data_IF_319887681911
#
_entry.id   IF_319887681911
#
_cell.length_a   1.000
_cell.length_b   1.000
_cell.length_c   1.000
_cell.angle_alpha   90.00
_cell.angle_beta   90.00
_cell.angle_gamma   90.00
#
_symmetry.space_group_name_H-M   'P 1'
#
loop_
_entity.id
_entity.type
_entity.pdbx_description
1 polymer ?
#
# COMPACT_ATOMS: atom_id res chain seq x y z
N UNK A 1 36.72 -47.04 51.93
CA UNK A 1 35.88 -47.02 51.07
C UNK A 1 35.11 -46.61 50.67
N UNK A 2 34.62 -45.32 50.23
CA UNK A 2 33.86 -44.71 49.87
C UNK A 2 34.34 -43.89 48.31
N UNK A 3 34.03 -44.36 47.24
CA UNK A 3 33.81 -42.81 46.17
C UNK A 3 33.51 -44.39 44.32
N UNK A 4 33.27 -44.60 43.68
CA UNK A 4 32.86 -45.04 42.79
C UNK A 4 31.50 -44.77 42.09
N UNK A 5 30.45 -44.19 42.92
CA UNK A 5 28.96 -44.34 42.30
C UNK A 5 28.61 -42.81 41.42
N UNK A 6 29.24 -42.03 41.45
CA UNK A 6 28.86 -40.96 40.88
C UNK A 6 29.47 -40.28 39.73
N UNK A 7 30.45 -41.12 39.25
CA UNK A 7 30.73 -40.86 37.90
C UNK A 7 30.20 -41.44 36.34
N UNK A 8 29.98 -42.58 37.00
CA UNK A 8 29.61 -43.21 35.62
C UNK A 8 27.71 -42.41 35.49
N UNK A 9 26.84 -41.96 36.13
CA UNK A 9 25.80 -41.31 35.79
C UNK A 9 25.78 -40.18 35.20
N UNK A 10 26.97 -39.16 34.82
CA UNK A 10 27.24 -38.15 34.04
C UNK A 10 27.54 -38.60 32.80
N UNK A 11 28.20 -39.78 32.47
CA UNK A 11 28.62 -39.87 31.06
C UNK A 11 27.31 -40.57 30.52
N UNK A 12 26.13 -41.45 31.17
CA UNK A 12 25.55 -41.99 30.01
C UNK A 12 24.74 -41.03 30.15
N UNK A 13 24.45 -39.67 30.86
CA UNK A 13 23.22 -38.43 30.60
C UNK A 13 24.15 -38.07 29.15
N UNK A 14 25.28 -37.35 29.09
CA UNK A 14 25.88 -36.90 28.12
C UNK A 14 25.85 -37.66 27.17
N UNK A 15 26.08 -39.03 26.97
CA UNK A 15 25.75 -39.83 25.59
C UNK A 15 24.14 -39.73 24.85
N UNK A 16 23.26 -39.98 26.12
CA UNK A 16 21.86 -39.25 25.47
C UNK A 16 21.82 -38.17 24.70
N UNK A 17 22.20 -37.30 24.91
CA UNK A 17 22.22 -36.08 24.20
C UNK A 17 22.40 -35.83 23.28
N UNK A 18 24.17 -36.36 22.82
CA UNK A 18 24.53 -36.15 21.56
C UNK A 18 23.95 -37.27 20.18
N UNK A 19 22.86 -38.48 20.81
CA UNK A 19 22.34 -39.10 19.89
C UNK A 19 21.37 -38.46 19.43
N UNK A 20 20.56 -37.58 20.18
CA UNK A 20 19.62 -36.80 20.06
C UNK A 20 19.80 -35.48 18.58
N UNK A 21 21.29 -34.93 18.34
CA UNK A 21 21.53 -34.15 17.50
C UNK A 21 22.03 -34.82 16.33
N UNK A 22 21.40 -36.03 15.55
CA UNK A 22 22.06 -36.82 15.13
C UNK A 22 20.61 -36.89 13.93
N UNK A 23 19.31 -36.83 14.26
CA UNK A 23 18.50 -36.69 13.11
C UNK A 23 18.56 -36.08 12.11
N UNK A 24 18.57 -37.20 11.07
CA UNK A 24 19.04 -36.85 9.64
C UNK A 24 18.03 -35.58 9.12
N UNK A 25 18.78 -34.13 8.94
CA UNK A 25 18.10 -33.52 8.36
C UNK A 25 16.74 -33.37 6.88
N UNK A 26 15.54 -32.34 6.98
CA UNK A 26 14.85 -32.10 5.87
C UNK A 26 15.10 -32.54 5.02
N UNK A 27 15.33 -33.39 3.79
CA UNK A 27 15.69 -33.61 2.69
C UNK A 27 14.23 -34.06 1.73
N UNK A 28 14.18 -32.78 0.94
CA UNK A 28 13.03 -33.57 -0.27
C UNK A 28 13.34 -34.32 -1.44
N UNK A 29 13.97 -35.21 -1.21
CA UNK A 29 14.92 -36.34 -1.94
C UNK A 29 14.15 -37.40 -1.16
N UNK A 30 13.68 -37.64 -0.16
CA UNK A 30 13.91 -38.73 0.62
C UNK A 30 11.97 -39.59 0.41
N UNK A 31 11.49 -38.21 0.07
CA UNK A 31 9.99 -38.34 0.17
C UNK A 31 9.68 -38.68 -1.55
N UNK A 32 8.90 -39.92 -1.61
CA UNK A 32 8.39 -40.84 -3.06
C UNK A 32 7.31 -40.68 -3.62
N UNK A 33 6.42 -39.97 -2.69
CA UNK A 33 5.10 -39.65 -3.12
C UNK A 33 4.82 -37.99 -2.48
N UNK A 34 3.75 -37.20 -3.54
CA UNK A 34 3.70 -35.71 -3.40
C UNK A 34 2.87 -35.90 -2.03
N UNK A 35 1.96 -36.95 -1.62
CA UNK A 35 1.28 -36.70 -0.15
C UNK A 35 2.24 -36.83 0.87
N UNK A 36 3.19 -37.50 1.02
CA UNK A 36 4.23 -37.95 2.13
C UNK A 36 5.54 -37.04 1.98
N UNK A 37 5.51 -36.06 1.19
CA UNK A 37 6.53 -34.90 0.56
C UNK A 37 5.64 -33.45 1.63
N UNK A 38 4.36 -33.22 1.04
CA UNK A 38 3.19 -32.28 1.67
C UNK A 38 3.27 -32.45 3.24
N UNK A 39 3.04 -33.59 3.77
CA UNK A 39 2.63 -33.92 5.27
C UNK A 39 3.99 -33.38 6.03
N UNK A 40 5.35 -33.88 4.96
CA UNK A 40 6.55 -33.91 6.06
C UNK A 40 7.28 -32.57 5.99
N UNK A 41 6.78 -31.66 4.42
CA UNK A 41 6.89 -29.98 4.58
C UNK A 41 6.19 -29.31 5.39
N UNK A 42 4.63 -29.57 5.87
CA UNK A 42 3.84 -29.02 6.81
C UNK A 42 4.42 -29.16 8.10
N UNK A 43 4.76 -30.58 8.45
CA UNK A 43 5.49 -31.03 9.73
C UNK A 43 6.79 -29.48 9.53
N UNK A 44 7.28 -29.61 9.30
CA UNK A 44 8.54 -28.54 9.39
C UNK A 44 8.00 -26.81 8.94
N UNK A 45 6.74 -26.43 8.34
CA UNK A 45 6.16 -25.50 8.21
C UNK A 45 5.45 -25.23 9.77
N UNK A 46 5.27 -25.52 10.20
CA UNK A 46 4.60 -25.92 12.11
C UNK A 46 5.33 -25.57 12.70
N UNK A 47 6.61 -26.17 12.63
CA UNK A 47 8.11 -25.92 13.46
C UNK A 47 8.97 -24.83 13.51
N UNK A 48 8.32 -23.79 12.39
CA UNK A 48 8.74 -22.42 11.96
C UNK A 48 10.32 -22.88 11.36
N UNK A 49 10.45 -24.13 11.00
CA UNK A 49 12.02 -24.01 9.33
C UNK A 49 11.24 -23.81 8.19
N UNK A 50 11.28 -22.94 8.36
CA UNK A 50 10.77 -22.36 7.11
C UNK A 50 11.78 -22.15 5.97
N UNK A 51 12.96 -22.50 6.08
CA UNK A 51 14.13 -23.04 4.87
C UNK A 51 13.64 -24.54 4.50
N UNK A 52 13.37 -25.01 5.31
CA UNK A 52 12.79 -26.82 4.78
C UNK A 52 11.31 -26.58 4.23
N UNK A 53 10.42 -25.76 4.61
CA UNK A 53 9.17 -25.50 4.38
C UNK A 53 9.54 -24.83 2.95
N UNK A 54 10.32 -23.70 2.54
CA UNK A 54 10.07 -23.70 1.57
C UNK A 54 10.55 -24.31 0.09
N UNK A 55 11.42 -25.44 0.79
CA UNK A 55 12.13 -25.82 -0.29
C UNK A 55 11.19 -27.34 -0.70
N UNK A 56 10.28 -27.15 0.67
CA UNK A 56 9.66 -28.59 0.46
C UNK A 56 8.36 -28.32 -0.70
N UNK A 57 7.28 -26.99 -0.18
CA UNK A 57 6.40 -26.43 -1.16
C UNK A 57 7.30 -26.09 -2.64
N UNK A 58 8.08 -25.22 -2.70
CA UNK A 58 9.26 -25.07 -3.66
C UNK A 58 8.14 -26.41 -4.77
N UNK A 59 8.98 -27.44 -4.17
CA UNK A 59 9.18 -28.88 -4.87
C UNK A 59 7.68 -29.33 -5.29
N UNK A 60 7.16 -29.16 -4.64
CA UNK A 60 5.18 -29.31 -4.55
C UNK A 60 4.27 -28.65 -5.73
N UNK A 61 5.06 -27.36 -5.59
CA UNK A 61 4.21 -26.64 -6.67
C UNK A 61 4.76 -26.89 -8.59
N UNK A 62 6.00 -27.74 -8.50
CA UNK A 62 6.22 -27.83 -9.38
C UNK A 62 5.73 -29.19 -10.09
N UNK A 63 5.47 -30.31 -8.95
CA UNK A 63 5.41 -31.31 -8.98
C UNK A 63 3.89 -31.94 -9.09
N UNK A 64 3.27 -31.47 -8.44
CA UNK A 64 1.75 -31.52 -8.62
C UNK A 64 1.21 -31.19 -9.62
N UNK A 65 0.02 -31.51 -10.14
CA UNK A 65 -0.69 -31.32 -11.50
C UNK A 65 -1.53 -30.26 -11.38
N UNK A 66 -1.91 -29.35 -12.30
CA UNK A 66 -3.31 -28.03 -12.10
C UNK A 66 -4.38 -28.54 -11.08
N UNK A 67 -4.69 -29.86 -11.58
CA UNK A 67 -6.08 -30.47 -10.79
C UNK A 67 -5.82 -31.06 -9.31
N UNK A 68 -4.57 -31.18 -9.01
CA UNK A 68 -4.41 -31.78 -7.38
C UNK A 68 -4.55 -30.76 -6.49
N UNK A 69 -5.76 -31.19 -5.45
CA UNK A 69 -6.49 -30.37 -4.59
C UNK A 69 -5.33 -29.84 -3.15
N UNK A 70 -3.99 -29.89 -3.53
CA UNK A 70 -2.89 -29.66 -2.67
C UNK A 70 -2.21 -28.36 -3.10
N UNK A 71 -2.35 -28.73 -4.58
CA UNK A 71 -1.38 -27.49 -5.56
C UNK A 71 -2.01 -26.11 -4.72
N UNK A 72 -2.98 -25.42 -4.72
CA UNK A 72 -3.35 -24.33 -3.98
C UNK A 72 -2.84 -24.27 -2.69
N UNK A 73 -3.00 -24.91 -1.73
CA UNK A 73 -2.68 -24.89 -0.25
C UNK A 73 -0.93 -24.76 -0.22
N UNK A 74 -0.50 -25.61 -1.41
CA UNK A 74 0.79 -25.67 -1.36
C UNK A 74 1.75 -24.07 -1.85
N UNK A 75 1.00 -23.75 -2.47
CA UNK A 75 1.49 -22.18 -3.12
C UNK A 75 1.18 -21.36 -2.08
N UNK A 76 0.05 -21.07 -1.08
CA UNK A 76 -0.02 -20.42 0.47
C UNK A 76 1.07 -20.87 0.78
N UNK A 77 1.12 -22.05 1.39
CA UNK A 77 2.14 -22.30 2.81
C UNK A 77 3.53 -21.79 1.84
N UNK A 78 3.81 -21.50 0.57
CA UNK A 78 5.34 -21.70 -0.06
C UNK A 78 5.04 -19.87 0.12
N UNK A 79 4.15 -19.50 -0.41
CA UNK A 79 3.83 -17.81 -0.12
C UNK A 79 4.34 -17.72 1.77
N UNK A 80 3.47 -18.37 2.39
CA UNK A 80 3.33 -17.83 3.83
C UNK A 80 4.98 -17.93 4.53
N UNK A 81 5.90 -19.26 3.88
CA UNK A 81 6.90 -19.26 4.12
C UNK A 81 8.24 -18.21 4.04
N UNK A 82 7.74 -17.70 2.48
CA UNK A 82 8.59 -16.44 1.86
C UNK A 82 8.39 -15.40 2.84
N UNK A 83 7.30 -14.86 3.69
CA UNK A 83 6.86 -14.06 3.90
C UNK A 83 7.43 -14.04 5.54
N UNK A 84 7.15 -15.15 6.08
CA UNK A 84 8.41 -14.96 7.40
C UNK A 84 9.70 -15.31 7.51
N UNK A 85 10.63 -15.18 6.29
CA UNK A 85 11.75 -15.64 5.77
C UNK A 85 11.62 -13.49 5.47
N UNK A 86 11.39 -12.93 5.22
CA UNK A 86 11.21 -11.48 4.75
C UNK A 86 11.29 -11.39 3.45
N UNK A 87 10.95 -12.82 2.97
CA UNK A 87 11.24 -12.29 1.36
C UNK A 87 10.07 -11.92 0.72
N UNK A 88 9.81 -10.51 0.80
CA UNK A 88 8.60 -10.09 0.74
C UNK A 88 7.88 -10.27 -1.34
N UNK A 89 9.10 -9.81 -1.47
CA UNK A 89 8.52 -10.03 -3.23
C UNK A 89 8.08 -11.33 -3.69
N UNK A 90 9.13 -12.76 -2.89
CA UNK A 90 8.84 -14.24 -3.24
C UNK A 90 7.19 -14.17 -3.05
N UNK A 91 7.29 -13.76 -1.78
CA UNK A 91 5.95 -13.85 -1.17
C UNK A 91 4.22 -13.60 -1.95
N UNK A 92 4.60 -12.21 -2.46
CA UNK A 92 3.57 -11.69 -3.30
C UNK A 92 3.75 -12.67 -4.02
N UNK A 93 4.53 -12.55 -5.50
CA UNK A 93 4.40 -13.59 -6.21
C UNK A 93 4.05 -15.12 -6.58
N UNK A 94 4.22 -15.34 -5.48
CA UNK A 94 3.49 -17.16 -4.51
C UNK A 94 1.99 -17.08 -4.22
N UNK A 95 1.74 -15.66 -3.88
CA UNK A 95 0.43 -15.39 -3.63
C UNK A 95 -0.35 -15.40 -4.76
N UNK A 96 0.04 -14.15 -5.24
CA UNK A 96 -0.40 -13.95 -6.95
C UNK A 96 -0.62 -14.81 -7.79
N UNK A 97 0.33 -16.32 -7.55
CA UNK A 97 0.09 -17.60 -8.19
C UNK A 97 -0.74 -18.32 -8.08
N UNK A 98 -0.86 -18.09 -6.80
CA UNK A 98 -2.25 -18.74 -6.18
C UNK A 98 -3.63 -18.57 -6.84
N UNK A 99 -3.70 -16.81 -6.34
CA UNK A 99 -5.21 -16.62 -7.33
C UNK A 99 -5.22 -16.43 -8.66
N UNK A 100 -4.27 -16.70 -9.70
CA UNK A 100 -4.22 -16.43 -10.75
C UNK A 100 -4.64 -17.91 -11.06
N UNK A 101 -4.05 -18.97 -10.46
CA UNK A 101 -4.24 -20.60 -10.82
C UNK A 101 -5.75 -21.17 -10.19
N UNK A 102 -6.05 -20.60 -9.25
CA UNK A 102 -7.46 -21.00 -8.53
C UNK A 102 -8.44 -19.83 -8.30
N UNK A 103 -8.86 -18.98 -8.87
CA UNK A 103 -9.29 -17.65 -8.83
C UNK A 103 -10.88 -18.42 -7.93
N UNK A 104 -11.23 -19.34 -8.01
CA UNK A 104 -12.67 -19.31 -7.64
C UNK A 104 -12.12 -20.46 -6.10
N UNK A 105 -10.80 -20.66 -5.78
CA UNK A 105 -10.86 -21.32 -4.04
C UNK A 105 -10.67 -19.95 -3.06
N UNK A 106 -11.47 -21.17 -1.90
CA UNK A 106 -11.52 -19.92 -0.85
C UNK A 106 -10.21 -19.00 -0.03
N UNK A 107 -9.01 -19.45 -0.50
CA UNK A 107 -8.02 -18.66 -0.52
C UNK A 107 -7.28 -17.84 -1.39
N UNK A 108 -8.21 -17.75 -2.62
CA UNK A 108 -7.92 -16.53 -3.13
C UNK A 108 -8.02 -15.07 -3.06
N UNK A 109 -8.89 -14.74 -2.51
CA UNK A 109 -9.07 -13.27 -2.05
C UNK A 109 -7.55 -12.85 -0.86
N UNK A 110 -7.84 -14.07 0.14
CA UNK A 110 -6.83 -14.08 0.90
C UNK A 110 -5.28 -14.01 0.30
N UNK A 111 -5.38 -14.85 -0.62
CA UNK A 111 -3.74 -14.28 -1.36
C UNK A 111 -3.54 -12.87 -1.95
N UNK A 112 -4.58 -12.57 -2.62
CA UNK A 112 -4.64 -11.33 -3.23
C UNK A 112 -4.05 -10.32 -2.02
N UNK A 113 -4.60 -10.28 -1.03
CA UNK A 113 -4.92 -9.64 -0.20
C UNK A 113 -3.64 -9.71 0.57
N UNK A 114 -2.67 -10.56 1.23
CA UNK A 114 -1.23 -11.11 1.28
C UNK A 114 -0.17 -10.58 0.76
N UNK A 115 -0.62 -10.59 -0.30
CA UNK A 115 0.04 -10.41 -2.08
C UNK A 115 0.28 -8.22 -1.56
N UNK A 116 -0.77 -7.77 -1.52
CA UNK A 116 -0.73 -6.61 -1.36
C UNK A 116 -0.08 -5.99 -0.06
N UNK A 117 -0.11 -6.91 1.43
CA UNK A 117 0.07 -6.58 2.28
C UNK A 117 1.79 -6.84 1.99
N UNK A 118 2.51 -8.02 1.32
CA UNK A 118 3.54 -7.95 0.76
C UNK A 118 4.81 -6.95 0.32
N UNK A 119 3.39 -6.53 -1.07
CA UNK A 119 4.49 -5.58 -1.37
C UNK A 119 4.23 -4.00 -0.79
N UNK A 120 3.18 -3.48 0.10
CA UNK A 120 3.41 -2.72 0.95
C UNK A 120 4.40 -3.02 1.87
N UNK A 121 4.90 -4.03 2.70
CA UNK A 121 6.37 -4.00 3.12
C UNK A 121 7.45 -3.60 2.59
N UNK A 122 7.62 -3.54 1.16
CA UNK A 122 8.34 -3.03 0.30
C UNK A 122 8.64 -1.68 0.35
N UNK A 123 7.89 -0.99 0.40
CA UNK A 123 7.82 0.60 0.47
C UNK A 123 7.39 1.08 1.67
N UNK A 124 8.35 1.72 2.34
CA UNK A 124 7.82 1.91 4.12
C UNK A 124 8.03 3.49 4.00
N UNK A 125 8.64 4.00 3.39
CA UNK A 125 8.37 5.55 3.29
C UNK A 125 8.33 6.06 2.28
N UNK A 126 7.33 7.10 1.94
CA UNK A 126 7.21 8.27 0.61
C UNK A 126 8.58 8.72 -0.12
N UNK A 127 9.68 9.05 1.07
CA UNK A 127 10.85 9.35 -0.02
C UNK A 127 11.63 7.96 -1.27
N UNK A 128 11.28 6.83 -0.71
CA UNK A 128 11.70 5.86 -1.65
C UNK A 128 10.83 5.60 -3.17
N UNK A 129 11.07 5.04 -4.10
CA UNK A 129 10.61 4.62 -5.48
C UNK A 129 9.45 3.75 -4.89
N UNK A 130 8.29 4.72 -5.61
CA UNK A 130 7.09 4.45 -5.16
C UNK A 130 6.42 3.35 -5.93
N UNK A 131 7.39 2.17 -6.85
CA UNK A 131 7.34 1.41 -7.58
C UNK A 131 6.08 -0.09 -6.85
N UNK A 132 7.12 -0.59 -5.54
CA UNK A 132 5.95 -1.37 -4.46
C UNK A 132 4.74 -0.73 -4.64
N UNK A 133 4.73 0.35 -3.70
CA UNK A 133 3.82 0.97 -3.32
C UNK A 133 2.91 0.93 -4.63
N UNK A 134 2.73 1.55 -5.55
CA UNK A 134 1.93 1.36 -6.77
C UNK A 134 1.21 -0.24 -6.65
N UNK A 135 2.34 -1.17 -6.91
CA UNK A 135 1.79 -2.43 -6.79
C UNK A 135 0.94 -2.94 -6.10
N UNK A 136 1.35 -2.37 -4.70
CA UNK A 136 0.05 -3.07 -3.44
C UNK A 136 -1.32 -2.19 -3.49
N UNK A 137 -1.21 -0.89 -4.25
CA UNK A 137 -2.71 -0.13 -4.01
C UNK A 137 -3.28 -1.10 -5.63
N UNK A 138 -3.02 -1.61 -6.45
CA UNK A 138 -3.35 -2.65 -7.54
C UNK A 138 -3.96 -3.64 -7.20
N UNK A 139 -3.08 -4.30 -6.53
CA UNK A 139 -4.01 -5.33 -5.79
C UNK A 139 -4.96 -5.30 -4.63
N UNK A 140 -4.86 -4.30 -4.13
CA UNK A 140 -5.61 -4.01 -2.98
C UNK A 140 -7.15 -3.46 -3.73
N UNK A 141 -7.07 -2.62 -4.65
CA UNK A 141 -8.07 -2.36 -5.83
C UNK A 141 -8.73 -3.60 -6.44
N UNK A 142 -7.86 -4.58 -6.74
CA UNK A 142 -8.16 -6.15 -7.56
C UNK A 142 -9.03 -6.73 -6.75
N UNK A 143 -8.66 -6.59 -5.22
CA UNK A 143 -9.74 -7.72 -4.24
C UNK A 143 -11.04 -7.08 -4.63
N UNK A 144 -10.86 -5.76 -4.49
CA UNK A 144 -12.28 -4.90 -4.18
C UNK A 144 -13.35 -5.19 -5.36
N UNK A 145 -12.68 -4.91 -6.37
CA UNK A 145 -13.07 -5.44 -7.63
C UNK A 145 -13.62 -6.73 -8.39
N UNK A 146 -12.68 -7.25 -8.28
CA UNK A 146 -13.26 -8.74 -8.29
C UNK A 146 -13.71 -10.16 -7.57
N UNK A 147 -13.98 -9.77 -5.63
CA UNK A 147 -14.72 -10.31 -4.77
C UNK A 147 -14.78 -9.27 -3.91
N UNK A 148 -16.39 -8.91 -4.27
CA UNK A 148 -17.15 -7.43 -4.20
C UNK A 148 -17.65 -7.80 -2.80
N UNK A 149 -18.15 -9.24 -2.58
CA UNK A 149 -18.53 -9.91 -1.70
C UNK A 149 -17.17 -10.51 -0.43
N UNK A 150 -15.98 -10.34 -0.37
CA UNK A 150 -15.51 -10.94 0.40
C UNK A 150 -15.39 -10.19 2.05
N UNK A 151 -15.30 -10.84 2.64
CA UNK A 151 -15.25 -10.20 4.22
C UNK A 151 -13.94 -9.30 4.17
N UNK A 152 -12.70 -9.38 3.39
CA UNK A 152 -11.57 -8.15 3.60
C UNK A 152 -11.54 -7.30 2.49
N UNK A 153 -12.81 -6.95 1.76
CA UNK A 153 -13.01 -5.96 1.24
C UNK A 153 -12.94 -4.45 2.00
N UNK A 154 -13.30 -4.61 3.74
CA UNK A 154 -12.65 -3.43 3.89
C UNK A 154 -11.60 -2.96 4.99
N UNK A 155 -10.74 -4.29 5.20
CA UNK A 155 -9.55 -4.48 4.98
C UNK A 155 -8.72 -4.00 3.74
N UNK A 156 -8.74 -4.46 2.73
CA UNK A 156 -7.94 -4.01 1.29
C UNK A 156 -8.32 -2.52 1.14
N UNK A 157 -10.31 -2.49 0.97
CA UNK A 157 -9.84 -0.78 1.02
C UNK A 157 -9.38 0.27 1.89
N UNK A 158 -9.12 0.28 3.34
CA UNK A 158 -7.99 0.54 4.21
C UNK A 158 -6.78 0.37 3.42
N UNK A 159 -6.34 -0.42 2.78
CA UNK A 159 -4.90 -0.32 2.67
C UNK A 159 -4.57 0.08 1.14
N UNK A 160 -5.93 0.62 0.83
CA UNK A 160 -5.23 0.84 -0.64
C UNK A 160 -5.43 2.62 -0.01
N UNK A 161 -6.22 2.75 1.06
CA UNK A 161 -6.17 4.52 1.07
C UNK A 161 -4.75 4.53 1.78
N UNK A 162 -4.49 3.79 2.61
CA UNK A 162 -2.88 3.84 3.18
C UNK A 162 -2.21 3.93 2.16
N UNK A 163 -1.65 3.63 0.92
CA UNK A 163 -0.94 3.74 -0.05
C UNK A 163 -1.27 5.26 -0.83
N UNK A 164 -2.40 5.16 -0.69
CA UNK A 164 -2.99 6.78 -1.35
C UNK A 164 -2.40 7.71 -0.48
N UNK A 165 -2.46 7.51 0.57
CA UNK A 165 -2.14 8.81 1.51
C UNK A 165 -0.35 9.02 1.30
N UNK A 166 0.23 7.95 1.90
CA UNK A 166 1.76 8.13 1.08
C UNK A 166 2.23 8.75 -0.20
N UNK A 167 1.81 7.90 -1.36
CA UNK A 167 1.75 8.43 -2.56
C UNK A 167 1.53 10.08 -2.59
N UNK A 168 0.33 10.63 -2.05
CA UNK A 168 0.09 12.10 -2.04
C UNK A 168 0.99 12.77 -1.09
N UNK A 169 1.84 11.99 0.00
CA UNK A 169 2.36 12.84 0.50
C UNK A 169 3.64 12.85 -0.40
N UNK A 170 4.53 11.78 -0.96
CA UNK A 170 5.32 11.82 -1.84
C UNK A 170 5.15 12.86 -2.89
N UNK A 171 4.31 12.89 -3.25
CA UNK A 171 3.73 14.50 -4.55
C UNK A 171 3.82 15.52 -3.99
N UNK A 172 3.37 15.48 -2.41
CA UNK A 172 3.41 16.72 -2.03
C UNK A 172 4.82 17.36 -1.64
N UNK A 173 5.67 16.66 -0.99
CA UNK A 173 6.91 17.01 -0.81
C UNK A 173 7.49 17.04 -1.81
N UNK A 174 7.70 16.49 -3.11
CA UNK A 174 8.13 17.55 -4.12
C UNK A 174 7.39 18.54 -4.67
N UNK A 175 6.39 18.65 -4.57
CA UNK A 175 5.24 20.58 -4.63
C UNK A 175 6.21 21.18 -3.67
N UNK A 176 6.56 21.07 -2.61
CA UNK A 176 7.27 21.90 -0.96
C UNK A 176 8.69 22.01 -1.35
N UNK A 177 9.21 20.79 -2.20
CA UNK A 177 10.85 20.92 -2.48
C UNK A 177 10.85 22.58 -4.10
N UNK A 178 10.00 22.34 -4.56
CA UNK A 178 9.66 23.10 -5.96
C UNK A 178 9.61 24.80 -5.15
N UNK A 179 8.63 24.60 -4.47
CA UNK A 179 8.23 25.92 -3.43
C UNK A 179 9.77 26.78 -2.71
N UNK A 180 10.71 25.59 -2.04
CA UNK A 180 12.15 26.18 -1.49
C UNK A 180 12.58 26.37 -2.20
N UNK A 181 12.73 26.11 -3.60
CA UNK A 181 13.74 26.43 -4.92
C UNK A 181 12.98 27.77 -5.78
N UNK A 182 11.99 28.45 -5.24
CA UNK A 182 11.03 29.14 -6.15
C UNK A 182 10.44 28.57 -7.40
N UNK A 183 10.41 27.73 -8.08
CA UNK A 183 10.19 26.93 -8.84
C UNK A 183 8.38 26.83 -9.10
N UNK A 184 7.83 27.90 -9.08
CA UNK A 184 6.69 28.03 -8.64
C UNK A 184 5.48 27.39 -9.12
N UNK A 185 6.21 27.06 -11.24
CA UNK A 185 4.88 26.74 -11.81
C UNK A 185 5.02 25.06 -11.60
N UNK A 186 6.43 24.51 -11.78
CA UNK A 186 6.22 23.08 -11.14
C UNK A 186 6.20 22.84 -9.45
N UNK A 187 6.10 23.55 -8.64
CA UNK A 187 5.08 23.22 -7.53
C UNK A 187 3.52 23.39 -7.40
N UNK A 188 2.90 24.29 -8.14
CA UNK A 188 1.64 24.28 -8.91
C UNK A 188 0.87 23.03 -9.04
N UNK A 189 2.04 22.33 -10.41
CA UNK A 189 2.06 21.19 -11.02
C UNK A 189 1.52 20.01 -10.00
N UNK A 190 2.27 19.86 -8.98
CA UNK A 190 2.73 18.70 -7.81
C UNK A 190 1.40 19.09 -7.29
N UNK A 191 1.09 20.01 -6.64
CA UNK A 191 0.08 19.92 -5.69
C UNK A 191 -1.22 19.66 -6.55
N UNK A 192 -1.86 20.53 -7.93
CA UNK A 192 -2.69 20.08 -8.66
C UNK A 192 -2.69 18.93 -8.77
N UNK A 193 -1.56 17.77 -8.75
CA UNK A 193 -1.41 16.66 -9.07
C UNK A 193 -1.80 15.56 -8.17
N UNK A 194 -1.71 15.77 -6.58
CA UNK A 194 -2.41 15.66 -5.37
C UNK A 194 -3.68 15.95 -5.37
N UNK A 195 -3.96 16.79 -5.85
CA UNK A 195 -5.61 16.86 -5.41
C UNK A 195 -6.51 16.22 -6.93
N UNK A 196 -5.91 15.68 -8.05
CA UNK A 196 -6.38 15.11 -8.68
C UNK A 196 -6.53 13.61 -8.86
N UNK A 197 -5.26 13.71 -8.48
CA UNK A 197 -4.97 11.77 -8.35
C UNK A 197 -5.47 11.46 -6.75
N UNK A 198 -5.31 11.71 -5.96
CA UNK A 198 -5.33 11.34 -4.82
C UNK A 198 -6.70 12.06 -3.86
N UNK A 199 -7.60 12.06 -4.14
CA UNK A 199 -9.01 13.45 -3.95
C UNK A 199 -9.41 13.24 -2.32
N UNK A 200 -9.12 12.00 -2.09
CA UNK A 200 -9.63 11.08 -0.98
C UNK A 200 -8.61 11.09 0.38
N UNK A 201 -7.38 11.93 0.03
CA UNK A 201 -6.19 12.19 1.22
C UNK A 201 -6.59 12.93 1.78
N UNK A 202 -5.65 13.15 3.20
CA UNK A 202 -5.56 14.12 3.98
C UNK A 202 -4.70 15.50 3.06
N UNK A 203 -4.08 15.05 2.49
CA UNK A 203 -3.09 15.69 1.71
C UNK A 203 -3.87 16.47 0.49
N UNK A 204 -4.94 16.36 0.43
CA UNK A 204 -5.41 17.30 -0.68
C UNK A 204 -5.78 19.12 -0.31
N UNK A 205 -6.16 19.09 1.37
CA UNK A 205 -6.06 20.15 1.87
C UNK A 205 -4.92 20.75 2.26
N UNK A 206 -4.06 20.11 2.48
CA UNK A 206 -2.39 20.95 2.67
C UNK A 206 -1.64 20.98 1.38
N UNK A 207 -2.31 20.44 0.05
CA UNK A 207 -1.71 20.86 -1.32
C UNK A 207 -2.50 22.43 -2.08
N UNK A 208 -4.05 22.29 -1.01
CA UNK A 208 -4.46 23.39 -1.69
C UNK A 208 -3.88 25.00 -0.99
N UNK A 209 -4.20 24.67 0.01
CA UNK A 209 -3.25 25.77 1.03
C UNK A 209 -2.29 25.90 0.54
N UNK A 210 -0.93 25.25 0.42
CA UNK A 210 0.08 25.35 -0.18
C UNK A 210 -0.16 26.05 -1.64
N UNK A 211 -0.82 25.71 -2.42
CA UNK A 211 -1.20 26.43 -4.12
C UNK A 211 -2.01 27.67 -3.96
N UNK A 212 -3.04 27.87 -2.47
CA UNK A 212 -3.19 29.81 -2.59
C UNK A 212 -2.00 30.39 -1.91
N UNK A 213 -0.91 30.03 -1.26
CA UNK A 213 0.15 30.30 -0.87
C UNK A 213 0.89 30.89 -2.05
N UNK A 214 1.24 29.62 -2.85
CA UNK A 214 2.15 30.60 -4.18
C UNK A 214 1.41 31.09 -4.87
N UNK A 215 0.21 30.85 -5.58
CA UNK A 215 -0.98 31.95 -6.32
C UNK A 215 -0.21 33.40 -6.15
N UNK A 216 -0.23 33.59 -4.35
CA UNK A 216 -0.27 35.22 -4.32
C UNK A 216 1.32 35.12 -4.33
N UNK A 217 2.30 34.68 -4.69
CA UNK A 217 3.63 35.39 -4.61
C UNK A 217 3.62 36.28 -5.58
N UNK A 218 4.30 37.61 -5.23
CA UNK A 218 4.39 38.57 -6.34
C UNK A 218 4.51 38.61 -7.39
N UNK A 219 5.16 37.53 -7.70
CA UNK A 219 6.11 37.23 -8.88
C UNK A 219 4.85 36.72 -10.13
N UNK A 220 4.11 36.20 -9.03
CA UNK A 220 2.83 35.53 -9.99
C UNK A 220 1.65 36.11 -10.43
N UNK A 221 1.42 36.65 -9.34
CA UNK A 221 -0.22 37.18 -8.89
C UNK A 221 -1.05 36.70 -9.51
N UNK A 222 -1.26 35.28 -9.75
CA UNK A 222 -2.57 34.58 -10.23
C UNK A 222 -3.47 34.57 -8.98
N UNK A 223 -4.16 35.81 -9.14
CA UNK A 223 -5.53 36.28 -8.44
C UNK A 223 -6.37 35.38 -8.46
N UNK A 224 -6.88 35.00 -9.48
CA UNK A 224 -8.60 34.46 -9.94
C UNK A 224 -7.98 32.66 -9.31
N UNK A 225 -6.76 31.64 -9.49
CA UNK A 225 -6.56 30.96 -9.35
C UNK A 225 -6.50 30.63 -7.75
N UNK A 226 -5.69 31.62 -7.10
CA UNK A 226 -6.24 31.64 -5.58
C UNK A 226 -7.41 32.15 -5.23
N UNK A 227 -7.91 32.66 -5.75
CA UNK A 227 -9.59 33.08 -5.57
C UNK A 227 -10.33 31.67 -5.63
N UNK A 228 -10.53 30.83 -6.72
CA UNK A 228 -11.01 29.66 -6.85
C UNK A 228 -10.21 28.70 -6.04
N UNK A 229 -9.49 28.08 -5.67
CA UNK A 229 -8.57 27.82 -4.86
C UNK A 229 -9.29 28.06 -3.34
N UNK A 230 -9.16 29.21 -3.11
CA UNK A 230 -9.97 29.52 -1.76
C UNK A 230 -11.44 29.10 -1.20
N UNK A 231 -12.44 29.44 -2.86
CA UNK A 231 -13.45 28.99 -2.44
C UNK A 231 -13.44 27.76 -2.59
N UNK A 232 -12.71 26.69 -3.12
CA UNK A 232 -12.82 25.32 -2.94
C UNK A 232 -12.52 24.67 -1.30
N UNK A 233 -11.42 25.17 -1.14
CA UNK A 233 -10.90 24.90 0.45
C UNK A 233 -12.39 25.60 1.37
N UNK A 234 -13.09 26.51 1.34
CA UNK A 234 -14.25 27.09 2.38
C UNK A 234 -14.93 26.08 2.03
N UNK A 235 -15.65 25.31 0.69
CA UNK A 235 -16.58 24.28 0.89
C UNK A 235 -15.89 23.19 1.29
N UNK A 236 -15.10 22.86 1.36
CA UNK A 236 -14.51 21.27 1.49
C UNK A 236 -14.81 21.18 3.17
N UNK A 237 -13.76 22.52 3.20
CA UNK A 237 -13.42 22.84 4.85
C UNK A 237 -13.54 24.19 5.67
N UNK A 238 -15.27 24.28 5.80
CA UNK A 238 -15.57 26.07 6.70
C UNK A 238 -15.18 25.96 8.14
N UNK A 239 -14.66 24.85 8.45
CA UNK A 239 -14.28 24.80 10.01
C UNK A 239 -12.91 25.18 10.40
N UNK A 240 -12.33 24.89 9.62
CA UNK A 240 -10.64 25.00 9.38
C UNK A 240 -10.13 25.96 9.57
N UNK A 241 -9.39 26.16 11.07
CA UNK A 241 -9.16 27.61 11.51
C UNK A 241 -8.05 28.12 10.35
N UNK A 242 -6.92 27.23 9.41
CA UNK A 242 -6.15 28.03 8.90
C UNK A 242 -7.08 28.45 7.47
N UNK A 243 -7.86 27.38 7.34
CA UNK A 243 -8.74 27.65 6.27
C UNK A 243 -8.84 29.11 6.11
N UNK A 244 -9.87 29.47 7.31
CA UNK A 244 -10.59 30.55 7.62
C UNK A 244 -9.43 31.89 7.67
N UNK A 245 -8.12 31.52 7.86
CA UNK A 245 -7.27 32.38 8.22
C UNK A 245 -6.45 32.86 6.88
N UNK A 246 -6.59 31.89 5.83
CA UNK A 246 -5.58 31.91 4.57
C UNK A 246 -6.49 33.18 3.33
N UNK A 247 -7.98 32.28 3.82
CA UNK A 247 -9.28 32.58 2.94
C UNK A 247 -9.96 33.40 3.28
N UNK A 248 -10.00 34.54 3.62
CA UNK A 248 -10.71 35.13 4.39
C UNK A 248 -12.13 35.49 3.60
N UNK A 249 -13.36 35.04 4.14
CA UNK A 249 -14.91 35.52 3.00
C UNK A 249 -14.53 36.78 2.65
N UNK A 250 -14.71 36.92 1.36
CA UNK A 250 -15.14 38.06 1.03
C UNK A 250 -15.91 38.50 0.89
N UNK A 251 -16.27 39.40 2.07
CA UNK A 251 -17.89 40.10 1.80
C UNK A 251 -17.51 40.45 0.56
N UNK A 252 -18.76 39.72 -0.47
CA UNK A 252 -19.09 40.43 -1.79
C UNK A 252 -20.07 41.80 -1.78
N UNK A 253 -18.82 42.98 -1.61
CA UNK A 253 -20.00 44.09 -1.78
C UNK A 253 -20.77 44.06 -3.25
N UNK A 254 -22.09 43.91 -2.46
CA UNK A 254 -23.32 43.77 -3.70
C UNK A 254 -22.80 45.35 -4.17
N UNK A 255 -22.24 46.17 -3.97
CA UNK A 255 -21.76 47.34 -5.03
C UNK A 255 -20.98 47.13 -6.16
N UNK A 256 -20.04 46.04 -6.12
CA UNK A 256 -19.37 46.19 -7.24
C UNK A 256 -19.97 44.86 -8.72
N UNK A 257 -20.90 44.10 -7.91
CA UNK A 257 -21.52 43.32 -8.96
C UNK A 257 -22.61 44.15 -9.73
N UNK A 258 -23.22 45.11 -9.06
CA UNK A 258 -24.19 46.15 -9.57
C UNK A 258 -23.35 47.02 -10.80
N UNK A 259 -22.13 47.75 -10.52
CA UNK A 259 -21.38 48.27 -11.58
C UNK A 259 -21.17 47.78 -12.71
N UNK A 260 -20.39 46.48 -12.43
CA UNK A 260 -20.30 45.42 -13.20
C UNK A 260 -21.49 45.22 -14.59
N UNK A 261 -22.95 44.86 -13.37
CA UNK A 261 -23.70 44.48 -14.42
C UNK A 261 -24.48 46.22 -15.13
N UNK A 262 -23.91 47.30 -14.75
CA UNK A 262 -24.24 48.42 -15.35
C UNK A 262 -23.84 48.81 -16.45
N UNK A 263 -22.07 47.91 -16.26
CA UNK A 263 -21.32 48.67 -17.57
C UNK A 263 -22.04 47.42 -18.73
N UNK A 264 -23.21 46.71 -18.74
CA UNK A 264 -23.37 45.96 -19.82
C UNK A 264 -24.26 46.22 -20.46
N UNK A 265 -24.89 47.56 -20.21
CA UNK A 265 -26.70 47.49 -20.80
C UNK A 265 -25.93 48.53 -22.29
N UNK A 266 -26.72 48.20 -23.29
CA UNK A 266 -26.14 48.81 -24.91
C UNK A 266 -26.77 50.10 -24.66
N UNK A 267 -26.34 51.40 -25.15
CA UNK A 267 -26.57 52.74 -25.16
C UNK A 267 -28.00 52.65 -25.77
N UNK A 268 -29.44 52.94 -25.35
CA UNK A 268 -30.53 53.09 -26.32
C UNK A 268 -30.46 53.92 -27.25
N UNK A 269 -30.75 53.70 -28.67
CA UNK A 269 -30.94 54.19 -29.67
C UNK A 269 -31.34 55.36 -29.71
N UNK A 270 -30.92 56.07 -30.29
CA UNK A 270 -31.40 57.80 -30.70
C UNK A 270 -32.90 57.81 -31.55
N UNK A 271 -33.69 58.48 -31.20
CA UNK A 271 -35.10 58.66 -32.44
C UNK A 271 -34.27 59.42 -33.10
N UNK A 272 -34.40 58.79 -34.50
CA UNK A 272 -34.37 59.23 -36.10
C UNK A 272 -34.98 60.81 -36.40
N UNK A 273 -35.01 61.19 -36.78
CA UNK A 273 -35.58 62.86 -37.57
C UNK A 273 -36.55 62.63 -38.06
#
# INVERSE_FOLDING_TARGET
MRSSAAGCFCVLFGAALVLAACAPGFQVKRYHSNNDLYEATLKEFERRRWDNATQGFERLTLDLSARDTLLSRSHWYLATAHEKRGEHLLAAASFLRLAELFPDDTLADDAILAAADAYAQLWKSPGLDPNYGSLAQMQYRLLVSIYPDSPLRPKAEQGALAIEEMLATKEYEIGVYYTKRRAWDSAIISFKFVVKEYPNTQRVRDALLRMVEVYRRKELNYVEEATETCSTLRLAYPADPEVVRMCPSIAVSTADSAAKAAAKTPPKPKPLP
#
